data_IF_297082437661
#
_entry.id   IF_297082437661
#
_cell.length_a   1.000
_cell.length_b   1.000
_cell.length_c   1.000
_cell.angle_alpha   90.00
_cell.angle_beta   90.00
_cell.angle_gamma   90.00
#
_symmetry.space_group_name_H-M   'P 1'
#
loop_
_entity.id
_entity.type
_entity.pdbx_description
1 polymer ?
#
# COMPACT_ATOMS: atom_id res chain seq x y z
N UNK A 1 -10.89 9.09 -1.89
CA UNK A 1 -10.32 10.15 -0.58
C UNK A 1 -9.65 11.36 -1.44
N UNK A 2 -9.54 12.60 -0.44
CA UNK A 2 -8.75 13.16 -1.32
C UNK A 2 -7.44 13.28 -0.26
N UNK A 3 -6.91 12.61 0.42
CA UNK A 3 -5.43 11.97 0.28
C UNK A 3 -5.79 10.88 0.26
N UNK A 4 -4.37 9.93 -0.36
CA UNK A 4 -4.12 8.22 -0.71
C UNK A 4 -2.27 8.10 -0.88
N UNK A 5 -2.00 7.05 -0.82
CA UNK A 5 -1.00 5.78 -1.42
C UNK A 5 -1.47 6.38 -2.73
N UNK A 6 -0.58 5.95 -3.52
CA UNK A 6 -0.90 5.65 -5.47
C UNK A 6 0.19 4.71 -6.22
N UNK A 7 0.31 3.65 -5.55
CA UNK A 7 1.24 2.85 -5.72
C UNK A 7 2.74 2.72 -5.36
N UNK A 8 2.79 1.80 -5.73
CA UNK A 8 4.51 1.87 -4.84
C UNK A 8 5.75 0.17 -5.75
N UNK A 9 7.03 0.57 -5.42
CA UNK A 9 7.82 -0.52 -6.05
C UNK A 9 9.22 -0.44 -5.13
N UNK A 10 9.69 -1.63 -4.82
CA UNK A 10 10.40 -2.14 -4.27
C UNK A 10 12.02 -2.10 -4.95
N UNK A 11 12.56 -1.40 -3.78
CA UNK A 11 14.27 -1.25 -4.56
C UNK A 11 15.07 -2.12 -3.43
N UNK A 12 15.86 -2.95 -3.80
CA UNK A 12 16.99 -3.58 -3.60
C UNK A 12 18.19 -2.45 -3.61
N UNK A 13 19.24 -3.03 -2.11
CA UNK A 13 20.51 -1.72 -2.56
C UNK A 13 21.26 -3.05 -2.04
N UNK A 14 22.14 -3.20 -3.03
CA UNK A 14 23.59 -3.51 -3.98
C UNK A 14 24.59 -2.50 -2.97
N UNK A 15 24.98 -2.74 -2.02
CA UNK A 15 26.06 -2.04 -1.26
C UNK A 15 27.41 -1.92 -1.74
N UNK A 16 27.87 -3.26 -2.23
CA UNK A 16 29.21 -3.56 -3.40
C UNK A 16 29.09 -2.39 -4.57
N UNK A 17 28.16 -2.42 -5.09
CA UNK A 17 28.18 -1.56 -6.52
C UNK A 17 27.63 -0.03 -6.03
N UNK A 18 26.98 0.08 -4.91
CA UNK A 18 26.53 1.24 -4.16
C UNK A 18 25.03 1.63 -5.56
N UNK A 19 24.91 0.62 -5.57
CA UNK A 19 22.90 0.83 -6.70
C UNK A 19 22.11 0.06 -6.23
N UNK A 20 20.64 1.16 -6.55
CA UNK A 20 19.81 0.64 -6.35
C UNK A 20 19.04 -0.48 -7.65
N UNK A 21 18.70 -1.68 -7.38
CA UNK A 21 18.39 -2.70 -7.94
C UNK A 21 16.87 -2.58 -8.07
N UNK A 22 15.84 -2.75 -9.22
CA UNK A 22 14.62 -2.92 -9.14
C UNK A 22 14.27 -4.55 -8.75
N UNK A 23 13.67 -4.04 -7.94
CA UNK A 23 13.32 -6.31 -7.22
C UNK A 23 12.20 -6.99 -8.30
N UNK A 24 12.92 -7.46 -8.50
CA UNK A 24 12.35 -8.87 -9.57
C UNK A 24 11.00 -9.46 -8.76
N UNK A 25 10.48 -9.52 -7.53
CA UNK A 25 9.70 -9.65 -7.25
C UNK A 25 8.38 -8.10 -7.16
N UNK A 26 8.48 -7.41 -7.92
CA UNK A 26 8.03 -6.22 -7.81
C UNK A 26 6.49 -7.36 -8.64
N UNK A 27 5.40 -6.52 -8.71
CA UNK A 27 4.13 -6.59 -9.33
C UNK A 27 4.09 -6.19 -10.79
N UNK A 28 4.79 -5.16 -10.87
CA UNK A 28 5.18 -4.69 -11.92
C UNK A 28 6.04 -4.30 -12.85
N UNK A 29 6.18 -4.67 -13.63
CA UNK A 29 7.63 -4.36 -14.50
C UNK A 29 7.73 -3.08 -14.58
N UNK A 30 9.61 -2.91 -14.36
CA UNK A 30 10.24 -1.90 -14.71
C UNK A 30 10.06 -0.91 -15.90
N UNK A 31 9.54 0.15 -15.91
CA UNK A 31 9.76 1.43 -17.06
C UNK A 31 10.02 2.32 -16.55
N UNK A 32 10.22 3.12 -17.62
CA UNK A 32 10.92 3.91 -17.93
C UNK A 32 10.98 5.61 -16.52
N UNK A 33 9.99 5.43 -16.16
CA UNK A 33 9.99 6.28 -15.05
C UNK A 33 10.78 5.64 -14.20
N UNK A 34 10.42 4.27 -13.72
CA UNK A 34 11.10 3.74 -12.41
C UNK A 34 13.00 3.76 -12.92
N UNK A 35 13.08 3.70 -14.15
CA UNK A 35 14.66 3.99 -14.35
C UNK A 35 15.07 5.03 -13.79
N UNK A 36 14.59 6.18 -14.68
CA UNK A 36 14.67 7.34 -13.94
C UNK A 36 14.72 7.60 -13.10
N UNK A 37 13.60 7.46 -11.49
CA UNK A 37 14.35 7.44 -10.11
C UNK A 37 14.77 6.53 -9.57
N UNK A 38 15.10 5.17 -10.50
CA UNK A 38 16.28 4.62 -9.82
C UNK A 38 17.52 4.79 -10.05
N UNK A 39 17.80 6.02 -11.85
CA UNK A 39 19.11 6.53 -11.64
C UNK A 39 19.37 7.53 -10.49
N UNK A 40 18.10 8.67 -10.48
CA UNK A 40 18.54 9.61 -9.56
C UNK A 40 18.92 9.27 -8.17
N UNK A 41 17.95 8.26 -7.70
CA UNK A 41 18.65 7.48 -6.52
C UNK A 41 19.92 7.12 -6.36
N UNK A 42 20.60 6.58 -7.62
CA UNK A 42 22.29 5.88 -7.81
C UNK A 42 22.98 7.07 -7.62
N UNK A 43 22.25 8.21 -8.25
CA UNK A 43 23.17 9.50 -8.10
C UNK A 43 23.59 10.03 -7.06
N UNK A 44 22.49 9.68 -5.98
CA UNK A 44 22.47 10.03 -4.74
C UNK A 44 22.60 9.31 -3.99
N UNK A 45 23.02 8.02 -3.93
CA UNK A 45 23.29 6.45 -3.03
C UNK A 45 23.48 7.09 -1.78
N UNK A 46 24.79 7.85 -0.98
CA UNK A 46 24.59 8.10 0.01
C UNK A 46 23.57 8.45 1.17
N UNK A 47 22.57 8.95 0.69
CA UNK A 47 21.29 10.06 0.79
C UNK A 47 20.23 8.62 0.86
N UNK A 48 20.28 7.94 0.06
CA UNK A 48 19.05 7.40 0.11
C UNK A 48 19.27 5.70 0.41
N UNK A 49 20.78 5.05 0.96
CA UNK A 49 21.09 3.96 1.42
C UNK A 49 20.63 3.78 2.96
N UNK A 50 20.42 4.29 3.53
CA UNK A 50 19.49 4.35 5.07
C UNK A 50 18.34 4.97 5.29
N UNK A 51 17.38 4.44 4.50
CA UNK A 51 16.05 5.17 4.34
C UNK A 51 15.02 5.37 6.04
N UNK A 52 15.47 4.31 6.83
CA UNK A 52 14.71 4.33 7.64
C UNK A 52 12.98 4.09 7.65
N UNK A 53 12.59 4.21 8.54
CA UNK A 53 10.94 3.96 8.39
C UNK A 53 10.19 5.45 8.07
N UNK A 54 10.82 6.59 8.48
CA UNK A 54 9.94 7.88 8.01
C UNK A 54 10.11 7.89 6.28
N UNK A 55 11.35 7.42 6.01
CA UNK A 55 11.55 7.58 4.44
C UNK A 55 12.12 9.08 4.27
N UNK A 56 12.82 9.20 3.11
CA UNK A 56 13.26 10.20 2.31
C UNK A 56 12.71 10.53 1.07
N UNK A 57 12.41 12.05 0.88
CA UNK A 57 11.65 12.60 -0.01
C UNK A 57 12.91 12.66 -1.36
N UNK A 58 12.23 11.57 -2.63
CA UNK A 58 12.92 11.96 -3.83
C UNK A 58 12.22 13.68 -4.92
N UNK A 59 13.49 14.08 -4.48
CA UNK A 59 13.20 15.27 -4.99
C UNK A 59 13.30 15.50 -6.84
N UNK A 60 12.15 15.19 -7.22
CA UNK A 60 12.69 15.30 -8.86
C UNK A 60 11.37 15.75 -9.15
N UNK A 61 10.95 16.28 -11.18
CA UNK A 61 10.00 16.98 -11.35
C UNK A 61 9.30 15.85 -11.16
N UNK A 62 7.86 16.11 -11.00
CA UNK A 62 6.85 16.05 -10.78
C UNK A 62 5.97 15.40 -11.85
N UNK A 63 6.24 15.23 -12.84
CA UNK A 63 5.51 14.77 -14.14
C UNK A 63 6.21 13.25 -14.17
N UNK A 64 7.48 13.05 -14.13
CA UNK A 64 7.64 11.91 -13.61
C UNK A 64 7.60 11.20 -12.67
N UNK A 65 6.77 11.28 -12.11
CA UNK A 65 6.17 10.31 -10.69
C UNK A 65 4.44 10.58 -11.47
N UNK A 66 3.80 11.58 -12.06
CA UNK A 66 2.46 11.52 -12.78
C UNK A 66 2.41 10.39 -13.83
N UNK A 67 3.81 10.42 -14.71
CA UNK A 67 3.85 9.49 -15.75
C UNK A 67 3.75 8.11 -15.47
N UNK A 68 4.93 7.91 -14.25
CA UNK A 68 4.93 6.69 -13.59
C UNK A 68 3.63 5.87 -12.81
N UNK A 69 2.40 6.60 -12.31
CA UNK A 69 0.86 6.54 -11.97
C UNK A 69 0.23 5.95 -12.88
N UNK A 70 0.62 6.88 -13.93
CA UNK A 70 -0.42 6.64 -15.15
C UNK A 70 -0.01 5.56 -15.44
N UNK A 71 1.32 5.00 -15.84
CA UNK A 71 1.46 3.94 -17.01
C UNK A 71 1.31 2.78 -15.88
N UNK A 72 1.60 2.93 -14.99
CA UNK A 72 1.47 1.48 -13.69
C UNK A 72 -0.50 1.38 -13.79
N UNK A 73 -1.05 2.30 -13.60
CA UNK A 73 -2.76 1.86 -13.52
C UNK A 73 -3.38 1.63 -15.32
N UNK A 74 -2.41 2.07 -15.65
CA UNK A 74 -2.89 1.83 -17.64
C UNK A 74 -2.53 0.52 -17.48
N UNK A 75 -1.53 -0.55 -16.83
CA UNK A 75 -0.84 -1.99 -17.16
C UNK A 75 -2.20 -2.55 -16.69
N UNK A 76 -2.68 -2.09 -15.21
CA UNK A 76 -4.14 -2.77 -14.79
C UNK A 76 -5.00 -2.34 -15.17
N UNK A 77 -5.48 -1.79 -16.66
CA UNK A 77 -6.17 -1.49 -17.66
C UNK A 77 -7.62 -0.59 -16.66
N UNK A 78 -6.65 -0.18 -15.94
CA UNK A 78 -7.54 1.56 -15.01
C UNK A 78 -7.77 2.25 -16.55
N UNK A 79 -8.92 2.75 -16.46
CA UNK A 79 -9.10 3.67 -17.86
C UNK A 79 -9.70 5.46 -16.60
N UNK A 80 -10.52 5.31 -15.72
CA UNK A 80 -10.85 6.28 -14.85
C UNK A 80 -10.73 6.16 -12.97
N UNK A 81 -10.26 7.28 -12.46
CA UNK A 81 -10.25 7.30 -11.17
C UNK A 81 -11.62 7.98 -10.52
N UNK A 82 -11.73 7.68 -9.39
CA UNK A 82 -12.97 8.06 -8.90
C UNK A 82 -12.49 8.82 -7.30
N UNK A 83 -12.56 10.20 -6.60
CA UNK A 83 -12.35 10.50 -5.57
C UNK A 83 -13.65 11.16 -4.93
N UNK A 84 -13.35 11.84 -3.73
CA UNK A 84 -14.32 12.56 -3.04
C UNK A 84 -13.98 13.58 -2.77
N UNK A 85 -14.17 14.91 -3.00
CA UNK A 85 -14.52 16.24 -2.22
C UNK A 85 -15.38 16.26 -1.91
N UNK A 86 -15.45 16.34 0.11
CA UNK A 86 -16.58 16.54 0.42
C UNK A 86 -17.67 15.31 -0.12
N UNK A 87 -19.19 15.83 -0.13
CA UNK A 87 -19.85 15.18 -0.59
C UNK A 87 -19.79 14.67 -1.98
N UNK A 88 -19.56 15.68 -2.78
CA UNK A 88 -19.08 15.49 -4.48
C UNK A 88 -18.25 14.32 -4.38
N UNK A 89 -18.86 13.56 -5.65
CA UNK A 89 -17.57 12.40 -6.50
C UNK A 89 -17.14 12.91 -7.27
N UNK A 90 -15.55 13.26 -7.63
CA UNK A 90 -15.39 13.31 -9.04
C UNK A 90 -14.55 12.27 -9.63
N UNK A 91 -15.05 11.83 -10.70
CA UNK A 91 -14.56 10.67 -11.77
C UNK A 91 -13.89 11.66 -13.13
N UNK A 92 -12.71 11.20 -13.02
CA UNK A 92 -12.11 11.42 -14.70
C UNK A 92 -11.10 10.73 -15.02
N UNK A 93 -10.41 10.86 -16.13
CA UNK A 93 -9.79 9.62 -17.12
C UNK A 93 -8.68 9.77 -16.57
N UNK A 94 -7.77 8.57 -15.99
CA UNK A 94 -6.27 8.52 -15.78
C UNK A 94 -5.80 9.51 -16.12
N UNK A 95 -5.50 9.76 -17.56
CA UNK A 95 -4.85 10.44 -18.74
C UNK A 95 -4.68 11.95 -18.03
N UNK A 96 -5.80 12.40 -17.06
CA UNK A 96 -6.16 13.59 -16.31
C UNK A 96 -5.23 13.87 -15.26
N UNK A 97 -4.99 12.94 -14.45
CA UNK A 97 -4.11 12.34 -13.26
C UNK A 97 -3.55 13.89 -12.52
N UNK A 98 -2.81 14.40 -13.38
CA UNK A 98 -1.74 15.64 -12.84
C UNK A 98 -2.77 17.03 -12.64
N UNK A 99 -4.22 16.71 -13.20
CA UNK A 99 -5.28 17.83 -12.98
C UNK A 99 -5.60 17.82 -11.68
N UNK A 100 -6.19 16.85 -11.11
CA UNK A 100 -6.90 16.56 -9.78
C UNK A 100 -6.13 16.19 -8.70
N UNK A 101 -4.62 15.58 -9.42
CA UNK A 101 -4.28 15.30 -7.84
C UNK A 101 -2.62 16.10 -7.58
N UNK A 102 -2.15 16.70 -6.54
CA UNK A 102 -0.47 16.69 -6.46
C UNK A 102 -0.20 15.12 -6.05
N UNK A 103 1.29 14.81 -6.17
CA UNK A 103 2.15 13.83 -6.49
C UNK A 103 3.33 14.39 -5.41
N UNK A 104 3.71 13.32 -4.68
CA UNK A 104 5.06 13.43 -4.14
C UNK A 104 5.32 11.83 -3.82
N UNK A 105 6.88 11.61 -3.79
CA UNK A 105 7.39 10.67 -3.79
C UNK A 105 8.44 9.93 -2.69
N UNK A 106 8.20 9.24 -1.87
CA UNK A 106 9.33 9.04 -0.88
C UNK A 106 9.61 7.66 -1.13
N UNK A 107 10.97 7.54 -0.42
CA UNK A 107 11.81 6.05 -0.65
C UNK A 107 11.76 5.77 1.17
N UNK A 108 11.15 5.21 1.18
CA UNK A 108 11.17 4.80 2.74
C UNK A 108 11.17 3.03 2.97
N UNK A 109 11.33 2.46 4.28
CA UNK A 109 11.24 1.04 4.86
C UNK A 109 9.31 1.16 5.27
N UNK A 110 8.82 0.04 4.83
CA UNK A 110 7.67 -0.61 5.04
C UNK A 110 7.47 -1.87 5.48
N UNK A 111 7.19 -2.38 6.34
CA UNK A 111 6.94 -3.84 7.68
C UNK A 111 6.15 -4.26 6.16
N UNK A 112 6.16 -5.35 5.75
CA UNK A 112 5.59 -6.41 4.90
C UNK A 112 3.89 -6.41 6.01
N UNK A 113 2.73 -6.75 4.99
CA UNK A 113 1.31 -6.98 5.76
C UNK A 113 1.64 -8.37 6.95
N UNK A 114 0.50 -8.42 7.52
CA UNK A 114 0.29 -9.35 8.44
C UNK A 114 -0.66 -10.31 7.45
N UNK A 115 -0.22 -11.80 7.99
CA UNK A 115 -0.64 -13.39 7.37
C UNK A 115 -2.10 -13.46 8.21
N UNK A 116 -2.65 -14.63 7.94
CA UNK A 116 -3.75 -15.49 8.81
C UNK A 116 -2.77 -16.03 9.51
N UNK A 117 -2.98 -16.46 10.76
CA UNK A 117 -2.19 -17.43 11.73
C UNK A 117 -2.61 -18.79 10.68
N UNK A 118 -1.37 -19.68 10.96
CA UNK A 118 -1.51 -21.17 10.28
C UNK A 118 -0.53 -22.46 11.17
N UNK A 119 -0.59 -23.32 10.65
CA UNK A 119 -0.45 -24.53 11.24
C UNK A 119 0.46 -24.59 11.60
N UNK A 120 1.39 -24.05 10.86
CA UNK A 120 2.96 -24.46 11.11
C UNK A 120 3.64 -22.85 12.13
N UNK A 121 2.99 -21.90 12.40
CA UNK A 121 3.22 -20.86 13.17
C UNK A 121 2.09 -20.85 14.37
N UNK A 122 1.14 -21.96 15.03
CA UNK A 122 0.25 -22.23 15.66
C UNK A 122 0.86 -22.39 17.14
N UNK A 123 1.58 -22.94 17.14
CA UNK A 123 2.46 -23.55 18.35
C UNK A 123 3.41 -22.35 18.80
N UNK A 124 3.80 -21.58 18.18
CA UNK A 124 4.87 -19.88 18.21
C UNK A 124 3.73 -19.20 18.99
N UNK A 125 2.76 -19.03 18.65
CA UNK A 125 1.57 -18.26 19.18
C UNK A 125 0.97 -18.87 20.61
N UNK A 126 0.86 -19.62 20.24
CA UNK A 126 -0.01 -20.57 21.79
C UNK A 126 1.42 -20.61 22.82
N UNK A 127 2.22 -21.03 22.74
CA UNK A 127 3.67 -20.33 23.58
C UNK A 127 3.45 -18.97 23.96
N UNK A 128 3.06 -18.00 22.67
CA UNK A 128 3.32 -16.76 23.32
C UNK A 128 1.83 -16.30 24.38
N UNK A 129 1.08 -16.54 24.10
CA UNK A 129 -0.62 -16.40 24.96
C UNK A 129 -0.28 -17.27 26.35
N UNK A 130 0.26 -18.55 26.20
CA UNK A 130 1.01 -18.60 27.73
C UNK A 130 1.26 -17.51 28.80
N UNK A 131 2.39 -17.03 28.35
CA UNK A 131 2.41 -15.67 28.90
C UNK A 131 1.78 -14.70 29.75
N UNK A 132 0.61 -14.69 29.17
CA UNK A 132 -0.37 -13.64 29.26
C UNK A 132 -1.42 -14.14 30.29
N UNK A 133 -0.99 -15.31 30.34
CA UNK A 133 -2.06 -15.77 31.49
C UNK A 133 -3.70 -15.64 31.18
N UNK A 134 -4.06 -15.19 30.16
CA UNK A 134 -5.22 -15.02 29.39
C UNK A 134 -5.80 -16.22 28.64
N UNK A 135 -7.28 -16.61 28.91
CA UNK A 135 -7.66 -17.41 28.74
C UNK A 135 -8.72 -17.86 27.14
N UNK A 136 -8.37 -18.58 26.55
CA UNK A 136 -8.85 -18.84 24.92
C UNK A 136 -8.97 -20.45 24.95
N UNK A 137 -9.74 -20.49 24.17
CA UNK A 137 -10.16 -21.96 22.80
C UNK A 137 -9.68 -21.47 21.62
N UNK A 138 -9.38 -22.42 20.68
CA UNK A 138 -9.07 -22.38 19.61
C UNK A 138 -10.27 -22.59 18.82
N UNK A 139 -10.98 -22.15 17.87
CA UNK A 139 -11.42 -22.76 16.80
C UNK A 139 -11.54 -22.35 15.48
N UNK A 140 -10.86 -23.27 15.06
CA UNK A 140 -9.79 -23.96 13.86
C UNK A 140 -8.61 -22.93 14.04
N UNK A 141 -8.05 -21.76 13.37
CA UNK A 141 -7.08 -21.13 13.91
C UNK A 141 -7.29 -19.69 13.98
N UNK A 142 -8.54 -19.49 14.50
CA UNK A 142 -8.63 -18.30 15.50
C UNK A 142 -9.35 -18.46 16.99
N UNK A 143 -9.60 -17.38 17.48
CA UNK A 143 -9.99 -17.99 18.43
C UNK A 143 -11.30 -17.22 19.10
N UNK A 144 -11.46 -17.89 20.52
CA UNK A 144 -12.79 -17.56 21.41
C UNK A 144 -12.10 -17.23 22.38
N UNK A 145 -12.39 -16.06 23.04
CA UNK A 145 -12.49 -15.48 24.83
C UNK A 145 -13.27 -14.76 25.03
N UNK A 146 -13.21 -15.08 26.28
CA UNK A 146 -14.42 -14.16 27.54
C UNK A 146 -13.46 -12.49 27.72
N UNK A 147 -12.38 -13.09 27.19
CA UNK A 147 -11.54 -11.43 27.43
C UNK A 147 -11.64 -10.58 26.19
N UNK A 148 -11.05 -9.50 26.77
CA UNK A 148 -10.90 -8.46 25.46
C UNK A 148 -9.34 -8.26 24.94
N UNK A 149 -9.77 -9.05 23.77
CA UNK A 149 -8.24 -8.74 23.28
C UNK A 149 -8.26 -8.31 21.83
N UNK A 150 -9.05 -7.46 21.61
CA UNK A 150 -8.77 -6.96 19.99
C UNK A 150 -7.70 -6.00 20.31
N UNK A 151 -7.22 -5.82 18.93
CA UNK A 151 -5.84 -4.70 18.72
C UNK A 151 -4.56 -5.38 19.82
N UNK A 152 -4.73 -6.49 20.92
CA UNK A 152 -3.74 -6.93 21.33
C UNK A 152 -2.49 -7.10 20.06
N UNK A 153 -1.15 -7.05 20.65
CA UNK A 153 -0.36 -7.61 20.06
C UNK A 153 0.82 -8.28 21.39
N UNK A 154 0.79 -9.58 20.69
CA UNK A 154 1.81 -10.57 21.14
C UNK A 154 3.15 -10.93 20.64
N UNK A 155 4.27 -10.80 21.41
CA UNK A 155 5.13 -11.47 20.59
C UNK A 155 5.69 -12.65 21.39
N UNK A 156 5.61 -13.85 20.23
CA UNK A 156 6.57 -14.89 19.73
C UNK A 156 7.48 -15.64 19.77
N UNK A 157 8.28 -16.03 19.84
CA UNK A 157 9.57 -16.38 19.88
C UNK A 157 10.07 -15.90 18.21
N UNK A 158 9.47 -16.52 17.04
CA UNK A 158 9.48 -16.26 15.62
C UNK A 158 8.81 -15.39 15.14
N UNK A 159 7.63 -14.70 15.85
CA UNK A 159 6.66 -13.82 15.18
C UNK A 159 5.84 -12.58 16.41
N UNK A 160 5.46 -11.81 15.64
CA UNK A 160 4.94 -11.55 16.43
C UNK A 160 3.30 -11.49 15.77
N UNK A 161 1.97 -11.57 16.94
CA UNK A 161 0.74 -11.70 16.32
C UNK A 161 0.13 -10.42 17.04
N UNK A 162 -1.01 -10.47 16.23
CA UNK A 162 -1.90 -9.36 16.46
C UNK A 162 -3.26 -9.87 15.93
N UNK A 163 -3.93 -9.38 17.07
CA UNK A 163 -5.86 -10.06 17.51
C UNK A 163 -6.78 -8.69 16.85
N UNK A 164 -7.30 -9.51 15.94
CA UNK A 164 -8.54 -8.69 15.54
C UNK A 164 -9.75 -9.29 16.25
N UNK A 165 -10.56 -8.25 17.03
CA UNK A 165 -12.41 -9.23 17.22
C UNK A 165 -13.25 -9.00 15.58
N UNK A 166 -13.67 -9.52 15.52
CA UNK A 166 -15.10 -9.83 14.50
C UNK A 166 -16.23 -8.87 14.88
N UNK A 167 -16.39 -8.42 13.88
CA UNK A 167 -17.52 -7.01 14.70
C UNK A 167 -18.59 -7.71 14.67
N UNK A 168 -19.06 -8.89 13.98
CA UNK A 168 -20.61 -9.21 14.13
C UNK A 168 -20.33 -10.75 14.75
N UNK A 169 -20.04 -11.20 16.03
CA UNK A 169 -20.09 -12.20 16.38
C UNK A 169 -20.41 -12.11 18.12
N UNK A 170 -21.65 -12.77 18.05
CA UNK A 170 -22.13 -13.37 19.46
C UNK A 170 -21.11 -13.66 20.56
N UNK A 171 -20.09 -14.24 19.74
CA UNK A 171 -19.20 -15.53 20.29
C UNK A 171 -17.57 -14.46 20.94
N UNK A 172 -17.26 -13.92 20.84
CA UNK A 172 -16.31 -12.84 21.23
C UNK A 172 -15.14 -13.66 20.44
N UNK A 173 -15.02 -13.98 19.38
CA UNK A 173 -14.53 -14.51 18.40
C UNK A 173 -12.99 -13.62 17.72
N UNK A 174 -11.70 -14.09 17.46
CA UNK A 174 -10.60 -13.06 17.25
C UNK A 174 -10.20 -14.05 16.32
N UNK A 175 -9.25 -13.22 15.40
CA UNK A 175 -8.87 -13.30 13.93
C UNK A 175 -7.40 -13.23 14.55
N UNK A 176 -6.61 -14.30 14.33
CA UNK A 176 -5.21 -14.29 14.69
C UNK A 176 -4.43 -14.00 13.48
N UNK A 177 -3.70 -12.90 14.07
CA UNK A 177 -2.60 -12.13 12.81
C UNK A 177 -1.19 -12.30 12.94
N UNK A 178 -0.11 -12.60 11.84
CA UNK A 178 0.69 -13.37 12.13
C UNK A 178 1.39 -11.52 11.40
N UNK A 179 2.13 -11.31 12.37
CA UNK A 179 3.00 -10.11 11.59
C UNK A 179 4.07 -10.27 10.83
N UNK A 180 4.53 -9.79 9.35
CA UNK A 180 6.16 -10.04 8.93
C UNK A 180 6.98 -9.71 9.65
N UNK A 181 8.27 -10.25 9.47
CA UNK A 181 8.94 -9.60 9.48
C UNK A 181 10.36 -8.83 8.72
N UNK A 182 9.70 -9.33 7.62
CA UNK A 182 10.16 -8.64 6.67
C UNK A 182 10.04 -6.96 6.27
N UNK A 183 11.38 -6.11 6.16
CA UNK A 183 10.94 -4.83 6.19
C UNK A 183 12.20 -4.04 4.92
N UNK A 184 11.05 -4.50 3.27
CA UNK A 184 11.83 -3.60 2.33
C UNK A 184 11.45 -2.40 2.49
N UNK A 185 12.42 -1.80 1.77
CA UNK A 185 12.36 -0.39 1.28
C UNK A 185 11.76 -0.11 0.04
N UNK A 186 10.72 0.70 -0.32
CA UNK A 186 10.08 1.01 -1.41
C UNK A 186 9.92 2.31 -1.95
N UNK A 187 10.06 2.57 -3.11
CA UNK A 187 9.44 3.83 -3.88
C UNK A 187 8.30 4.29 -3.26
N UNK A 188 7.40 4.64 -2.69
CA UNK A 188 6.02 4.76 -2.51
C UNK A 188 5.14 6.52 -2.87
N UNK A 189 4.48 6.74 -3.63
CA UNK A 189 3.87 7.63 -4.45
C UNK A 189 2.61 8.26 -3.37
N UNK A 190 2.52 9.46 -2.65
CA UNK A 190 1.55 10.05 -2.21
C UNK A 190 0.77 10.58 -2.75
N UNK A 191 -0.47 11.25 -3.12
CA UNK A 191 -0.82 12.17 -3.78
C UNK A 191 -2.39 12.92 -2.99
N UNK A 192 -2.37 13.95 -3.12
CA UNK A 192 -3.67 15.29 -2.63
C UNK A 192 -4.22 15.59 -3.52
N UNK A 193 -5.09 15.53 -3.07
CA UNK A 193 -6.65 16.41 -4.08
C UNK A 193 -6.42 17.34 -3.96
N UNK A 194 -5.85 18.58 -5.24
CA UNK A 194 -5.57 19.74 -5.64
C UNK A 194 -7.39 20.26 -5.76
N UNK A 195 -7.28 21.95 -6.08
CA UNK A 195 -8.35 22.49 -6.17
C UNK A 195 -8.54 22.15 -8.23
N UNK A 196 -9.74 21.70 -8.24
CA UNK A 196 -10.03 21.31 -9.25
C UNK A 196 -10.86 22.42 -10.67
N UNK A 197 -10.87 22.30 -12.10
CA UNK A 197 -11.89 22.91 -12.55
C UNK A 197 -12.96 22.61 -12.89
N UNK A 198 -14.08 22.79 -12.40
CA UNK A 198 -15.38 22.00 -12.82
C UNK A 198 -15.98 22.12 -14.04
N UNK A 199 -15.45 22.93 -14.76
CA UNK A 199 -15.31 22.79 -16.53
C UNK A 199 -14.80 21.67 -17.07
N UNK A 200 -13.89 21.36 -16.56
CA UNK A 200 -12.91 19.99 -16.52
C UNK A 200 -13.78 18.91 -16.24
N UNK A 201 -14.13 18.46 -15.24
CA UNK A 201 -14.93 17.95 -14.25
C UNK A 201 -16.13 17.62 -15.39
N UNK A 202 -16.61 18.48 -15.62
CA UNK A 202 -17.84 17.96 -16.32
C UNK A 202 -17.80 17.57 -17.95
N UNK A 203 -16.89 17.88 -18.55
CA UNK A 203 -15.97 16.93 -19.92
C UNK A 203 -15.73 15.62 -19.36
N UNK A 204 -15.13 15.26 -18.16
CA UNK A 204 -14.67 14.64 -17.91
C UNK A 204 -16.01 13.45 -17.27
N UNK A 205 -17.03 13.89 -17.13
CA UNK A 205 -18.06 12.59 -16.85
C UNK A 205 -18.53 12.74 -17.76
N UNK A 206 -18.73 13.34 -19.15
CA UNK A 206 -19.26 12.67 -19.84
C UNK A 206 -18.73 12.03 -20.90
N UNK A 207 -17.56 12.06 -21.18
CA UNK A 207 -16.37 10.78 -21.35
C UNK A 207 -16.77 9.92 -20.40
N UNK A 208 -16.60 9.53 -19.24
CA UNK A 208 -17.09 8.43 -18.38
C UNK A 208 -18.29 7.94 -18.70
N UNK A 209 -19.67 8.87 -19.07
CA UNK A 209 -21.29 8.64 -19.45
C UNK A 209 -20.48 8.24 -20.78
N UNK A 210 -19.71 8.30 -21.78
CA UNK A 210 -19.49 7.55 -22.96
C UNK A 210 -19.03 6.37 -22.79
N UNK A 211 -17.87 6.47 -21.88
CA UNK A 211 -17.41 4.95 -21.69
C UNK A 211 -18.09 3.82 -21.32
N UNK A 212 -19.32 3.96 -20.87
CA UNK A 212 -20.06 2.74 -19.74
C UNK A 212 -21.33 2.61 -21.00
N UNK A 213 -21.53 3.94 -21.44
CA UNK A 213 -23.02 3.31 -22.73
C UNK A 213 -22.82 2.77 -23.63
N UNK A 214 -21.23 2.87 -24.18
CA UNK A 214 -20.81 2.17 -25.25
C UNK A 214 -20.36 0.54 -24.96
N UNK A 215 -20.51 0.33 -23.32
CA UNK A 215 -20.31 -0.68 -22.87
C UNK A 215 -21.57 -2.05 -22.81
N UNK A 216 -22.53 -1.42 -23.01
CA UNK A 216 -24.29 -1.99 -22.70
C UNK A 216 -24.47 -2.00 -24.28
N UNK A 217 -23.72 -2.59 -25.40
CA UNK A 217 -24.01 -3.12 -26.24
C UNK A 217 -23.66 -4.64 -26.99
N UNK A 218 -22.12 -4.97 -25.97
CA UNK A 218 -21.53 -6.16 -26.32
C UNK A 218 -21.91 -6.94 -25.49
#
# INVERSE_FOLDING_TARGET
MSTAQCGQFVLLINLNEKKFQYSSKNKTSENEYSKMIVDFMNKNFETFSNPGTKGISIQMKKSIFYNWVINYYKEKKVKFFITKNNEEFLIFPIDQFHKYFDINAVYREKKSGSSRLNSSNKSDFENAMKSTNMKYDFVELDIISNEELNKMKISGKKYDYFLKKYDDTSNNKYEVRKLSNTKNANVIFSIKLLPYSIEQQAKDITMFKKEIMNKEFL
#
